data_IF_049235643257
#
_entry.id   IF_049235643257
#
_cell.length_a   1.000
_cell.length_b   1.000
_cell.length_c   1.000
_cell.angle_alpha   90.00
_cell.angle_beta   90.00
_cell.angle_gamma   90.00
#
_symmetry.space_group_name_H-M   'P 1'
#
loop_
_entity.id
_entity.type
_entity.pdbx_description
1 polymer ?
#
# COMPACT_ATOMS: atom_id res chain seq x y z
N UNK A 1 -8.49 -0.18 4.71
CA UNK A 1 -9.24 -0.86 5.71
C UNK A 1 -10.41 -0.83 6.37
N UNK A 2 -10.56 0.34 6.96
CA UNK A 2 -12.18 -0.09 7.98
C UNK A 2 -13.56 -0.10 6.75
N UNK A 3 -13.37 0.20 5.51
CA UNK A 3 -14.33 0.51 4.69
C UNK A 3 -14.95 -1.31 4.65
N UNK A 4 -13.71 -2.12 4.99
CA UNK A 4 -14.19 -3.50 4.26
C UNK A 4 -15.02 -4.41 5.52
N UNK A 5 -15.44 -3.67 6.62
CA UNK A 5 -16.32 -4.20 7.75
C UNK A 5 -17.75 -3.74 7.08
N UNK A 6 -18.11 -3.26 6.17
CA UNK A 6 -19.31 -2.92 5.54
C UNK A 6 -19.42 -3.83 3.83
N UNK A 7 -18.53 -4.47 3.75
CA UNK A 7 -18.54 -5.23 2.24
C UNK A 7 -19.59 -6.77 2.56
N UNK A 8 -20.48 -6.19 1.41
CA UNK A 8 -21.55 -7.47 1.85
C UNK A 8 -20.98 -9.05 1.55
N UNK A 9 -20.27 -8.69 0.38
CA UNK A 9 -19.90 -10.30 -0.56
C UNK A 9 -19.17 -10.66 1.57
N UNK A 10 -19.11 -11.80 0.92
CA UNK A 10 -18.13 -12.65 1.83
C UNK A 10 -16.55 -12.71 1.85
N UNK A 11 -16.38 -12.72 0.54
CA UNK A 11 -15.22 -12.31 0.09
C UNK A 11 -14.78 -11.45 -0.98
N UNK A 12 -13.81 -11.72 -1.45
CA UNK A 12 -13.03 -10.74 -2.74
C UNK A 12 -11.50 -11.08 -2.91
N UNK A 13 -11.39 -10.99 -4.27
CA UNK A 13 -9.97 -10.93 -4.72
C UNK A 13 -10.51 -10.19 -5.78
N UNK A 14 -8.88 -8.63 -5.95
CA UNK A 14 -8.34 -8.14 -6.77
C UNK A 14 -7.25 -8.07 -7.36
N UNK A 15 -7.19 -8.18 -8.73
CA UNK A 15 -5.88 -8.28 -9.23
C UNK A 15 -5.79 -7.08 -9.68
N UNK A 16 -4.23 -6.14 -10.18
CA UNK A 16 -3.98 -5.33 -11.18
C UNK A 16 -3.12 -4.98 -11.38
N UNK A 17 -2.18 -4.66 -12.62
CA UNK A 17 -1.38 -4.68 -13.54
C UNK A 17 -1.05 -3.81 -14.19
N UNK A 18 -0.21 -2.62 -13.56
CA UNK A 18 0.23 -1.58 -14.21
C UNK A 18 1.55 -1.01 -15.24
N UNK A 19 1.44 -1.63 -15.96
CA UNK A 19 2.87 -1.46 -16.80
C UNK A 19 3.32 0.69 -16.47
N UNK A 20 4.61 0.99 -15.74
CA UNK A 20 4.80 2.15 -16.55
C UNK A 20 6.02 2.22 -17.11
N UNK A 21 5.72 3.54 -18.11
CA UNK A 21 6.54 4.14 -18.97
C UNK A 21 7.09 3.37 -19.84
N UNK A 22 5.77 1.74 -20.35
CA UNK A 22 6.17 0.67 -21.55
C UNK A 22 7.14 1.55 -22.81
N UNK A 23 6.60 3.13 -23.19
CA UNK A 23 7.01 3.34 -24.27
C UNK A 23 9.01 3.32 -24.24
N UNK A 24 9.02 3.81 -22.88
CA UNK A 24 10.61 4.33 -22.81
C UNK A 24 11.61 3.08 -22.11
N UNK A 25 11.22 2.87 -20.97
CA UNK A 25 11.48 1.58 -19.89
C UNK A 25 10.34 0.53 -20.29
N UNK A 26 10.50 -1.03 -20.94
CA UNK A 26 9.44 -1.94 -21.00
C UNK A 26 9.32 -2.75 -19.51
N UNK A 27 10.46 -2.30 -18.86
CA UNK A 27 10.50 -3.44 -17.77
C UNK A 27 9.73 -2.84 -16.33
N UNK A 28 9.19 -1.28 -16.51
CA UNK A 28 8.80 -1.37 -15.02
C UNK A 28 7.25 -1.84 -15.06
N UNK A 29 7.31 -1.79 -13.88
CA UNK A 29 5.38 -2.57 -13.71
C UNK A 29 5.68 -2.46 -12.27
N UNK A 30 4.23 -2.11 -11.79
CA UNK A 30 3.52 -2.52 -10.55
C UNK A 30 2.69 -3.36 -10.86
N UNK A 31 2.73 -4.45 -10.14
CA UNK A 31 1.43 -5.20 -9.38
C UNK A 31 1.04 -5.46 -8.29
N UNK A 32 -0.49 -5.29 -7.96
CA UNK A 32 -1.17 -5.86 -7.19
C UNK A 32 -1.90 -6.36 -6.84
N UNK A 33 -1.86 -7.78 -5.64
CA UNK A 33 -3.23 -8.45 -5.20
C UNK A 33 -3.17 -8.01 -4.52
N UNK A 34 -4.72 -7.98 -4.00
CA UNK A 34 -5.33 -8.12 -2.62
C UNK A 34 -6.52 -9.27 -2.39
N UNK A 35 -6.83 -8.97 -1.68
CA UNK A 35 -7.87 -10.47 -1.18
C UNK A 35 -8.65 -9.97 0.28
N UNK A 36 -10.04 -10.27 0.44
CA UNK A 36 -10.52 -9.98 2.16
C UNK A 36 -11.57 -11.28 2.44
N UNK A 37 -11.82 -11.35 3.35
CA UNK A 37 -12.64 -12.44 4.17
C UNK A 37 -13.34 -11.65 5.27
N UNK A 38 -14.96 -11.52 5.18
CA UNK A 38 -15.64 -11.33 6.61
C UNK A 38 -15.37 -12.80 7.64
N UNK A 39 -15.64 -12.17 8.97
CA UNK A 39 -15.08 -12.99 9.88
C UNK A 39 -16.07 -12.90 10.81
N UNK A 40 -17.47 -13.19 10.41
CA UNK A 40 -19.12 -13.07 11.01
C UNK A 40 -19.31 -11.81 10.53
N UNK A 41 -20.46 -11.04 11.05
CA UNK A 41 -21.38 -10.45 10.40
C UNK A 41 -20.71 -8.84 10.49
N UNK A 42 -19.68 -8.37 11.34
CA UNK A 42 -19.17 -7.35 11.60
C UNK A 42 -17.89 -7.13 11.33
N UNK A 43 -17.20 -7.87 11.17
CA UNK A 43 -15.44 -7.94 11.04
C UNK A 43 -15.16 -8.53 9.78
N UNK A 44 -13.65 -7.94 9.19
CA UNK A 44 -13.27 -8.85 8.09
C UNK A 44 -11.66 -8.53 8.08
N UNK A 45 -11.23 -9.67 7.58
CA UNK A 45 -9.74 -9.57 7.45
C UNK A 45 -9.28 -9.06 5.77
N UNK A 46 -8.50 -8.75 5.56
CA UNK A 46 -7.90 -8.42 4.08
C UNK A 46 -6.55 -8.66 4.08
N UNK A 47 -5.76 -9.18 3.23
CA UNK A 47 -4.39 -9.29 2.46
C UNK A 47 -4.31 -8.31 1.36
N UNK A 48 -2.94 -8.04 1.19
CA UNK A 48 -2.58 -7.73 0.35
C UNK A 48 -0.97 -7.64 -0.14
N UNK A 49 -0.66 -7.59 -1.61
CA UNK A 49 0.55 -8.33 -1.90
C UNK A 49 0.81 -6.81 -2.97
N UNK A 50 1.91 -5.84 -2.97
CA UNK A 50 2.40 -5.11 -3.74
C UNK A 50 3.93 -5.35 -4.31
N UNK A 51 3.82 -5.39 -5.29
CA UNK A 51 5.31 -5.72 -6.05
C UNK A 51 5.61 -4.80 -7.07
N UNK A 52 6.63 -4.12 -7.25
CA UNK A 52 7.16 -2.73 -7.96
C UNK A 52 8.45 -3.30 -8.62
N UNK A 53 8.82 -3.34 -9.86
CA UNK A 53 10.02 -3.79 -10.68
C UNK A 53 10.08 -2.56 -11.08
N UNK A 54 11.63 -1.61 -10.92
CA UNK A 54 12.26 -0.83 -11.79
C UNK A 54 12.58 -1.30 -12.88
N UNK A 55 12.78 -2.56 -13.38
CA UNK A 55 13.10 -2.78 -14.33
C UNK A 55 14.75 -3.10 -14.43
N UNK A 56 15.45 -3.48 -15.72
CA UNK A 56 16.84 -4.12 -15.64
C UNK A 56 18.01 -3.07 -16.06
N UNK A 57 18.46 -3.12 -14.71
CA UNK A 57 20.02 -2.20 -14.55
C UNK A 57 21.05 -3.12 -15.00
N UNK A 58 22.06 -1.91 -16.27
CA UNK A 58 23.13 -2.84 -16.62
C UNK A 58 24.37 -1.55 -15.79
N UNK A 59 24.85 -2.18 -15.05
CA UNK A 59 26.36 -1.88 -14.38
C UNK A 59 27.24 -1.49 -15.03
N UNK A 60 27.99 -0.42 -15.07
CA UNK A 60 29.27 -0.55 -16.03
C UNK A 60 30.15 -0.06 -14.83
N UNK A 61 31.54 -0.47 -15.39
CA UNK A 61 33.11 0.21 -14.33
C UNK A 61 33.12 1.44 -15.49
N UNK A 62 33.66 2.28 -14.70
CA UNK A 62 34.62 3.58 -14.71
C UNK A 62 35.10 3.17 -16.39
N UNK A 63 35.07 2.64 -17.04
CA UNK A 63 35.21 2.46 -18.55
C UNK A 63 34.66 2.14 -19.11
N UNK A 64 33.33 2.08 -18.79
CA UNK A 64 32.08 1.63 -19.38
C UNK A 64 31.72 0.59 -19.76
N UNK A 65 32.63 -0.59 -18.91
CA UNK A 65 32.24 -2.21 -19.39
C UNK A 65 31.14 -2.67 -18.71
N UNK A 66 30.18 -3.64 -19.41
CA UNK A 66 29.44 -3.91 -18.39
C UNK A 66 30.14 -4.75 -17.31
N UNK A 67 29.90 -4.49 -16.34
CA UNK A 67 30.25 -5.55 -14.90
C UNK A 67 28.74 -6.09 -14.31
N UNK A 68 27.59 -6.50 -14.68
CA UNK A 68 26.67 -7.12 -14.22
C UNK A 68 25.36 -6.60 -14.43
N UNK A 69 24.12 -7.10 -14.28
CA UNK A 69 22.90 -6.98 -14.53
C UNK A 69 22.15 -6.76 -13.25
N UNK A 70 21.16 -6.22 -12.41
CA UNK A 70 20.52 -6.06 -11.59
C UNK A 70 19.11 -5.66 -11.43
N UNK A 71 18.09 -6.39 -11.25
CA UNK A 71 16.90 -6.24 -11.36
C UNK A 71 16.08 -5.12 -9.93
N UNK A 72 16.48 -3.72 -9.88
CA UNK A 72 15.53 -3.33 -8.78
C UNK A 72 14.42 -3.49 -8.40
N UNK A 73 14.25 -4.12 -7.37
CA UNK A 73 12.11 -4.56 -7.06
C UNK A 73 12.14 -4.28 -5.55
N UNK A 74 11.23 -3.75 -4.93
CA UNK A 74 10.07 -3.43 -3.96
C UNK A 74 8.92 -4.47 -3.75
N UNK A 75 9.06 -4.60 -2.48
CA UNK A 75 7.53 -5.18 -2.37
C UNK A 75 6.84 -4.80 -0.78
N UNK A 76 5.91 -4.44 -0.56
CA UNK A 76 5.25 -4.68 0.52
C UNK A 76 3.80 -5.64 0.67
N UNK A 77 3.87 -6.13 1.72
CA UNK A 77 2.98 -7.14 2.21
C UNK A 77 1.89 -6.49 3.13
N UNK A 78 0.50 -6.75 3.21
CA UNK A 78 -0.21 -5.94 4.39
C UNK A 78 -0.79 -6.73 4.85
N UNK A 79 -1.15 -7.15 5.71
CA UNK A 79 -2.43 -7.56 6.75
C UNK A 79 -3.06 -7.00 7.20
N UNK A 80 -4.79 -6.84 7.07
CA UNK A 80 -5.50 -5.80 7.44
C UNK A 80 -6.56 -6.76 8.28
N UNK A 81 -7.03 -5.77 9.54
CA UNK A 81 -8.04 -6.54 10.42
C UNK A 81 -9.50 -4.88 10.20
N UNK A 82 -11.03 -5.30 10.14
CA UNK A 82 -11.71 -4.26 10.42
C UNK A 82 -12.85 -4.59 11.09
N UNK A 83 -13.22 -3.73 12.13
CA UNK A 83 -14.72 -3.91 12.54
C UNK A 83 -15.66 -2.64 12.95
N UNK A 84 -17.37 -3.42 12.55
CA UNK A 84 -18.03 -2.39 12.97
C UNK A 84 -18.30 -1.87 14.16
N UNK A 85 -18.57 -0.71 14.93
CA UNK A 85 -18.83 -0.66 16.20
C UNK A 85 -20.09 0.23 16.03
N UNK A 86 -21.24 -0.88 15.20
CA UNK A 86 -22.37 -0.25 15.10
C UNK A 86 -22.66 -0.15 13.43
N UNK A 87 -24.28 0.20 13.15
CA UNK A 87 -24.59 0.47 12.09
C UNK A 87 -23.92 1.56 10.95
N UNK A 88 -23.39 2.24 11.35
CA UNK A 88 -22.86 3.44 10.46
C UNK A 88 -21.50 3.35 11.13
N UNK A 89 -20.66 3.28 11.66
CA UNK A 89 -18.96 3.44 12.25
C UNK A 89 -18.24 1.93 11.82
N UNK A 90 -16.85 2.16 11.68
CA UNK A 90 -16.64 1.07 11.83
C UNK A 90 -14.84 1.65 11.72
N UNK A 91 -13.90 0.98 12.54
CA UNK A 91 -12.64 1.00 12.25
C UNK A 91 -11.88 0.02 11.88
N UNK A 92 -10.69 0.21 11.31
CA UNK A 92 -9.42 -0.74 10.64
C UNK A 92 -8.08 -0.34 11.22
N UNK A 93 -7.67 -1.62 10.97
CA UNK A 93 -5.82 -1.62 11.46
C UNK A 93 -5.77 -2.31 10.22
N UNK A 94 -4.43 -1.86 10.10
CA UNK A 94 -3.35 -2.70 9.27
C UNK A 94 -1.87 -2.87 9.16
N UNK A 95 -1.33 -4.02 9.25
CA UNK A 95 0.07 -4.05 9.83
C UNK A 95 0.92 -3.98 8.49
N UNK A 96 1.76 -3.62 7.91
CA UNK A 96 3.01 -3.57 6.49
C UNK A 96 4.15 -4.16 6.95
N UNK A 97 4.79 -4.99 5.83
CA UNK A 97 6.27 -5.56 5.91
C UNK A 97 6.37 -4.95 4.30
N UNK A 98 7.54 -4.46 4.55
CA UNK A 98 8.51 -3.57 3.56
C UNK A 98 9.34 -4.26 3.35
N UNK A 99 9.80 -4.54 2.22
CA UNK A 99 11.35 -4.53 1.68
C UNK A 99 11.59 -3.85 0.78
N UNK A 100 12.95 -3.20 -0.23
CA UNK A 100 12.88 -2.28 -0.93
C UNK A 100 14.17 -2.43 -1.06
N UNK A 101 14.67 -3.95 -2.65
CA UNK A 101 15.82 -4.01 -2.94
C UNK A 101 16.38 -2.84 -3.67
N UNK A 102 17.13 -1.92 -3.82
CA UNK A 102 17.10 -0.90 -4.92
C UNK A 102 18.66 -1.09 -5.29
N UNK A 103 19.67 -1.81 -4.92
CA UNK A 103 20.91 -1.79 -5.26
C UNK A 103 21.71 -3.14 -5.57
N UNK A 104 20.80 -4.26 -5.31
CA UNK A 104 21.58 -5.78 -4.97
C UNK A 104 22.57 -5.93 -4.00
N UNK A 105 22.81 -5.40 -3.09
CA UNK A 105 24.02 -5.45 -2.46
C UNK A 105 25.32 -4.61 -3.07
N UNK A 106 25.23 -4.13 -4.20
CA UNK A 106 26.65 -3.62 -4.83
C UNK A 106 26.80 -2.20 -3.88
N UNK A 107 28.57 -2.44 -3.51
CA UNK A 107 29.06 -1.13 -3.06
C UNK A 107 28.70 0.09 -4.07
N UNK A 108 27.95 1.26 -2.82
CA UNK A 108 27.96 1.99 -4.11
C UNK A 108 28.96 3.36 -3.14
N UNK A 109 29.98 4.22 -3.79
CA UNK A 109 30.73 5.22 -3.42
C UNK A 109 31.50 5.01 -2.46
N UNK A 110 31.78 3.50 -1.67
CA UNK A 110 32.46 2.75 -0.84
C UNK A 110 32.18 2.15 0.33
N UNK A 111 30.30 2.54 0.36
CA UNK A 111 29.24 2.03 1.26
C UNK A 111 28.52 0.37 0.80
N UNK A 112 28.91 -0.52 1.68
CA UNK A 112 27.86 -2.01 1.69
C UNK A 112 26.59 -1.39 2.04
N UNK A 113 25.86 -1.47 0.39
CA UNK A 113 24.60 -1.39 0.33
C UNK A 113 23.85 -2.74 0.71
N UNK A 114 22.10 -2.60 1.52
CA UNK A 114 21.57 -3.43 1.97
C UNK A 114 20.35 -3.00 1.52
N UNK A 115 19.69 -4.70 1.30
CA UNK A 115 17.96 -4.56 0.53
C UNK A 115 17.31 -3.85 2.28
N UNK A 116 16.27 -2.57 2.27
CA UNK A 116 15.82 -1.84 3.42
C UNK A 116 14.59 -2.62 3.60
N UNK A 117 14.47 -2.69 4.63
CA UNK A 117 13.48 -3.37 5.69
C UNK A 117 12.08 -2.50 6.35
N UNK A 118 11.51 -2.90 6.62
CA UNK A 118 10.21 -2.07 7.03
C UNK A 118 9.30 -2.35 7.57
N UNK A 119 8.70 -1.96 9.02
CA UNK A 119 7.39 -2.42 9.31
C UNK A 119 6.54 -0.99 9.45
N UNK A 120 5.49 -0.38 8.93
CA UNK A 120 4.40 0.18 9.03
C UNK A 120 2.68 -0.36 10.06
N UNK A 121 2.21 0.76 10.29
CA UNK A 121 0.90 0.45 10.35
C UNK A 121 0.00 1.25 9.98
N UNK A 122 -1.04 0.69 9.52
CA UNK A 122 -2.32 2.15 8.65
C UNK A 122 -3.52 1.77 9.70
N UNK A 123 -3.87 2.97 10.65
CA UNK A 123 -5.13 2.98 10.95
C UNK A 123 -6.14 4.09 10.15
N UNK A 124 -7.41 3.49 10.27
CA UNK A 124 -8.37 4.13 9.54
C UNK A 124 -9.79 3.85 10.54
N UNK A 125 -11.12 4.92 10.04
CA UNK A 125 -11.85 5.12 10.41
C UNK A 125 -13.12 5.33 9.28
N UNK A 126 -14.31 4.45 9.28
CA UNK A 126 -15.19 5.13 8.33
C UNK A 126 -16.51 5.09 8.91
N UNK A 127 -17.38 6.06 8.02
CA UNK A 127 -18.81 6.61 8.19
C UNK A 127 -19.59 6.10 7.66
N UNK A 128 -20.81 5.48 7.37
CA UNK A 128 -21.71 5.50 6.54
C UNK A 128 -22.62 6.13 6.92
N UNK A 129 -23.61 6.98 6.16
CA UNK A 129 -25.10 7.71 6.54
C UNK A 129 -25.90 7.28 4.86
N UNK A 130 -26.48 6.51 5.02
CA UNK A 130 -27.51 5.89 3.82
C UNK A 130 -28.53 6.93 3.77
N UNK A 131 -29.34 7.03 4.55
CA UNK A 131 -30.84 7.98 4.91
C UNK A 131 -30.19 9.40 4.86
N UNK A 132 -29.43 10.00 4.43
CA UNK A 132 -29.15 11.63 4.39
C UNK A 132 -29.77 12.00 3.59
N UNK A 133 -29.99 13.61 3.91
CA UNK A 133 -30.55 14.00 3.10
C UNK A 133 -29.70 15.48 2.29
N UNK A 134 -29.05 15.41 1.12
CA UNK A 134 -28.68 16.74 0.77
C UNK A 134 -28.97 17.53 0.11
N UNK A 135 -29.06 18.76 0.17
CA UNK A 135 -30.06 19.76 -1.28
C UNK A 135 -31.24 19.22 -1.40
N UNK A 136 -31.82 18.77 -0.16
CA UNK A 136 -33.50 18.45 -0.92
C UNK A 136 -33.66 16.70 -1.28
N UNK A 137 -32.18 16.25 -1.86
CA UNK A 137 -32.25 15.05 -1.97
C UNK A 137 -31.98 13.68 -1.31
N UNK A 138 -32.52 12.47 -1.36
CA UNK A 138 -32.00 11.89 -0.75
C UNK A 138 -30.40 10.85 -1.45
N UNK A 139 -29.33 10.93 -0.17
CA UNK A 139 -28.36 10.58 -0.67
C UNK A 139 -27.22 9.84 0.25
N UNK A 140 -26.40 9.15 0.02
CA UNK A 140 -25.76 8.28 0.78
C UNK A 140 -24.40 9.11 0.92
N UNK A 141 -24.02 9.53 2.18
CA UNK A 141 -23.03 10.09 3.12
C UNK A 141 -21.78 8.89 3.28
N UNK A 142 -20.93 9.19 2.56
CA UNK A 142 -19.34 7.90 3.32
C UNK A 142 -18.21 9.12 3.66
N UNK A 143 -17.74 8.78 4.59
CA UNK A 143 -16.42 9.46 5.09
C UNK A 143 -15.47 8.49 5.38
N UNK A 144 -14.15 8.72 4.92
CA UNK A 144 -13.23 7.56 5.34
C UNK A 144 -12.28 8.74 5.61
N UNK A 145 -11.90 8.27 6.70
CA UNK A 145 -10.21 8.89 7.18
C UNK A 145 -9.02 7.53 7.47
N UNK A 146 -7.62 8.03 7.25
CA UNK A 146 -7.01 7.11 6.97
C UNK A 146 -5.39 7.43 7.32
N UNK A 147 -4.70 7.36 8.25
CA UNK A 147 -3.38 7.30 8.53
C UNK A 147 -2.91 6.66 8.34
N UNK A 148 -1.80 6.71 7.32
CA UNK A 148 -1.14 5.55 6.57
C UNK A 148 0.57 5.36 7.09
N UNK A 149 1.31 4.28 7.00
CA UNK A 149 2.53 4.13 7.23
C UNK A 149 3.17 4.77 8.37
N UNK A 150 2.33 4.70 9.66
CA UNK A 150 2.93 4.77 10.88
C UNK A 150 4.19 3.66 11.19
N UNK A 151 5.23 4.04 11.05
CA UNK A 151 6.12 3.07 10.84
C UNK A 151 7.70 2.78 11.42
N UNK A 152 8.39 2.24 10.94
CA UNK A 152 9.81 2.46 11.35
C UNK A 152 10.77 2.97 10.52
N UNK A 153 12.01 3.68 11.04
CA UNK A 153 12.79 4.35 9.58
C UNK A 153 13.24 2.85 9.12
N UNK A 154 13.55 3.36 7.41
CA UNK A 154 13.81 2.27 6.78
C UNK A 154 15.76 3.21 6.29
N UNK A 155 16.20 1.36 6.15
CA UNK A 155 17.73 2.17 5.98
C UNK A 155 18.25 1.17 4.70
N UNK A 156 19.14 1.15 3.87
CA UNK A 156 19.43 1.02 2.71
C UNK A 156 21.29 0.84 3.03
N UNK A 157 21.94 0.81 4.42
CA UNK A 157 23.37 1.19 4.67
C UNK A 157 23.56 0.25 5.56
N UNK A 158 24.51 -0.38 6.02
CA UNK A 158 24.70 -1.18 7.49
C UNK A 158 24.87 0.35 8.61
N UNK A 159 25.23 1.70 7.61
CA UNK A 159 24.92 2.39 8.94
C UNK A 159 24.19 3.38 9.93
N UNK A 160 24.20 4.38 10.51
CA UNK A 160 23.17 4.96 11.30
C UNK A 160 22.17 5.40 10.52
N UNK A 161 22.48 5.88 9.28
CA UNK A 161 21.42 6.43 8.66
C UNK A 161 20.10 5.98 8.13
N UNK A 162 19.07 6.53 8.57
CA UNK A 162 17.69 5.70 8.01
C UNK A 162 16.67 6.63 8.13
N UNK A 163 16.37 6.37 6.67
CA UNK A 163 14.96 7.53 5.98
C UNK A 163 13.70 7.18 6.97
N UNK A 164 12.59 8.25 6.59
CA UNK A 164 11.42 8.00 7.51
C UNK A 164 10.45 7.64 6.31
N UNK A 165 9.76 6.64 6.82
CA UNK A 165 8.68 6.41 5.50
C UNK A 165 7.64 7.64 5.51
N UNK A 166 6.95 8.38 4.41
CA UNK A 166 6.76 9.49 4.88
C UNK A 166 5.34 8.47 5.15
N UNK A 167 4.45 9.57 6.14
CA UNK A 167 3.11 9.23 7.11
C UNK A 167 2.36 9.58 5.76
N UNK A 168 1.00 9.29 5.65
CA UNK A 168 0.24 9.84 4.91
C UNK A 168 -1.12 9.85 5.67
N UNK A 169 -1.88 11.07 5.40
CA UNK A 169 -3.07 11.40 6.42
C UNK A 169 -4.22 11.67 5.34
N UNK A 170 -5.20 10.75 5.09
CA UNK A 170 -6.37 10.87 3.88
C UNK A 170 -7.72 10.83 4.39
N UNK A 171 -8.11 11.73 4.42
CA UNK A 171 -9.87 12.14 4.38
C UNK A 171 -10.81 12.37 3.11
N UNK A 172 -11.52 11.51 2.78
CA UNK A 172 -12.14 11.63 2.04
C UNK A 172 -14.02 11.45 2.34
N UNK A 173 -14.54 12.42 1.64
CA UNK A 173 -16.06 12.53 1.62
C UNK A 173 -16.52 12.59 0.20
N UNK A 174 -17.81 11.15 0.45
CA UNK A 174 -18.55 11.12 -0.96
C UNK A 174 -19.98 11.26 -0.88
N UNK A 175 -20.56 12.12 -1.44
CA UNK A 175 -21.94 12.21 -1.44
C UNK A 175 -22.76 11.28 -2.79
N UNK A 176 -23.38 10.50 -2.77
CA UNK A 176 -24.25 9.30 -3.35
C UNK A 176 -25.73 9.92 -3.40
N UNK A 177 -26.35 10.81 -4.27
CA UNK A 177 -27.58 11.06 -4.92
C UNK A 177 -27.95 9.53 -4.78
N UNK A 178 -29.10 9.67 -4.50
CA UNK A 178 -30.38 8.01 -4.77
C UNK A 178 -31.39 8.85 -5.88
N UNK A 179 -30.78 7.70 -7.11
CA UNK A 179 -31.97 8.27 -8.31
C UNK A 179 -33.19 7.11 -8.07
#
# INVERSE_FOLDING_TARGET
VAKLAFVEKEMGVSVSYSPWLRQLVPDINLSYISGYKKIGDNSALGASLRYFSLGDIKFTNDQGDPIGDFNPAEFAFDIGYAQKFGERFSGGLAVRYINSNLTGGIDVSGSNTTAGRSFAVDVGAFYTHDDAQVFGQDAIVNVGLNISNIGAKISYTNDAVKDFIPINILLKVMVNGQL
#
